data_IF_822547103014
#
_entry.id   IF_822547103014
#
_cell.length_a   1.000
_cell.length_b   1.000
_cell.length_c   1.000
_cell.angle_alpha   90.00
_cell.angle_beta   90.00
_cell.angle_gamma   90.00
#
_symmetry.space_group_name_H-M   'P 1'
#
loop_
_entity.id
_entity.type
_entity.pdbx_description
1 polymer ?
#
# COMPACT_ATOMS: atom_id res chain seq x y z
N UNK A 1 -22.26 20.74 -7.95
CA UNK A 1 -21.10 19.23 -8.43
C UNK A 1 -20.03 19.37 -7.64
N UNK A 2 -19.64 18.43 -7.08
CA UNK A 2 -17.94 18.11 -6.59
C UNK A 2 -17.09 18.03 -7.32
N UNK A 3 -16.26 18.83 -8.23
CA UNK A 3 -15.13 18.53 -8.83
C UNK A 3 -13.93 18.21 -8.01
N UNK A 4 -14.13 16.89 -7.86
CA UNK A 4 -12.51 16.08 -6.88
C UNK A 4 -11.23 17.04 -7.97
N UNK A 5 -10.65 17.46 -7.08
CA UNK A 5 -9.57 18.07 -7.71
C UNK A 5 -8.66 16.54 -7.48
N UNK A 6 -8.01 16.23 -8.46
CA UNK A 6 -6.82 15.83 -8.51
C UNK A 6 -5.72 16.78 -8.30
N UNK A 7 -4.68 15.94 -7.25
CA UNK A 7 -3.61 16.45 -6.78
C UNK A 7 -2.38 15.18 -7.32
N UNK A 8 -1.21 15.72 -7.74
CA UNK A 8 -0.43 14.59 -7.84
C UNK A 8 1.02 14.76 -6.53
N UNK A 9 1.20 13.69 -5.95
CA UNK A 9 2.28 13.75 -5.01
C UNK A 9 2.59 13.20 -4.92
N UNK A 10 4.22 13.46 -4.30
CA UNK A 10 5.42 12.44 -4.86
C UNK A 10 5.72 12.07 -3.50
N UNK A 11 5.73 10.30 -3.81
CA UNK A 11 5.80 9.75 -2.08
C UNK A 11 7.24 9.03 -2.07
N UNK A 12 7.89 8.87 -1.40
CA UNK A 12 8.79 8.41 -1.11
C UNK A 12 9.14 7.16 -0.46
N UNK A 13 9.47 5.93 -0.69
CA UNK A 13 9.74 4.70 -0.98
C UNK A 13 11.20 4.09 -1.00
N UNK A 14 11.62 3.27 0.21
CA UNK A 14 13.12 3.17 0.16
C UNK A 14 14.00 4.48 -0.65
N UNK A 15 14.16 5.52 -0.75
CA UNK A 15 14.68 6.26 -1.53
C UNK A 15 14.26 6.60 -2.72
N UNK A 16 13.53 5.92 -3.12
CA UNK A 16 13.04 6.24 -4.75
C UNK A 16 11.43 7.04 -4.56
N UNK A 17 11.69 7.93 -5.51
CA UNK A 17 10.31 9.04 -5.46
C UNK A 17 9.15 8.44 -6.74
N UNK A 18 7.86 8.18 -5.90
CA UNK A 18 7.09 7.72 -7.25
C UNK A 18 5.82 8.89 -6.78
N UNK A 19 5.08 9.23 -8.53
CA UNK A 19 4.27 10.17 -8.32
C UNK A 19 3.00 9.34 -8.10
N UNK A 20 2.03 9.79 -7.59
CA UNK A 20 0.82 8.96 -7.29
C UNK A 20 -0.36 10.64 -7.23
N UNK A 21 -1.20 9.89 -8.21
CA UNK A 21 -2.57 10.64 -8.60
C UNK A 21 -3.75 10.31 -7.30
N UNK A 22 -4.15 11.34 -6.89
CA UNK A 22 -5.39 11.25 -5.82
C UNK A 22 -6.10 12.00 -5.60
N UNK A 23 -7.29 12.15 -4.97
CA UNK A 23 -8.11 13.35 -4.55
C UNK A 23 -7.31 14.49 -3.70
N UNK A 24 -7.79 15.69 -4.01
CA UNK A 24 -6.87 16.61 -3.06
C UNK A 24 -7.20 16.37 -1.40
N UNK A 25 -8.48 16.00 -0.90
CA UNK A 25 -8.77 15.24 0.31
C UNK A 25 -8.00 14.68 0.79
N UNK A 26 -7.54 13.22 -0.06
CA UNK A 26 -6.80 12.43 0.07
C UNK A 26 -5.11 12.10 0.45
N UNK A 27 -4.83 13.55 -0.14
CA UNK A 27 -3.42 13.96 0.00
C UNK A 27 -2.63 13.48 1.39
N UNK A 28 -3.40 13.66 2.55
CA UNK A 28 -2.86 13.99 3.79
C UNK A 28 -3.04 12.52 4.26
N UNK A 29 -3.63 11.79 3.80
CA UNK A 29 -3.65 9.99 4.30
C UNK A 29 -2.52 9.36 3.34
N UNK A 30 -3.04 9.74 1.96
CA UNK A 30 -1.74 8.80 1.18
C UNK A 30 -0.10 9.51 1.90
N UNK A 31 -0.29 10.91 2.33
CA UNK A 31 1.29 10.69 2.56
C UNK A 31 1.53 10.22 4.21
N UNK A 32 0.52 9.95 4.68
CA UNK A 32 0.68 9.64 6.20
C UNK A 32 0.83 7.89 5.73
N UNK A 33 -0.25 7.35 4.86
CA UNK A 33 0.02 5.79 4.69
C UNK A 33 2.07 5.65 3.70
N UNK A 34 2.20 6.67 2.86
CA UNK A 34 3.26 6.20 2.21
C UNK A 34 4.78 6.29 3.46
N UNK A 35 4.30 6.93 4.27
CA UNK A 35 5.38 6.99 5.68
C UNK A 35 5.33 6.08 6.22
N UNK A 36 4.25 5.14 6.44
CA UNK A 36 4.07 4.39 7.49
C UNK A 36 4.57 2.65 6.26
N UNK A 37 4.69 2.89 5.49
CA UNK A 37 4.80 1.95 4.26
C UNK A 37 6.18 1.99 4.16
N UNK A 38 6.68 2.97 3.60
CA UNK A 38 8.78 3.23 3.52
C UNK A 38 8.79 2.78 4.55
N UNK A 39 8.55 2.88 6.11
CA UNK A 39 8.65 2.02 7.82
C UNK A 39 8.98 0.93 7.48
N UNK A 40 7.91 0.37 6.56
CA UNK A 40 7.70 -1.14 6.80
C UNK A 40 8.44 -2.31 6.19
N UNK A 41 8.68 -1.13 4.82
CA UNK A 41 9.73 -1.75 4.11
C UNK A 41 10.85 -1.46 3.97
N UNK A 42 11.54 -0.61 4.94
CA UNK A 42 13.01 -0.55 5.64
C UNK A 42 12.99 -1.75 6.45
N UNK A 43 11.76 -2.27 7.04
CA UNK A 43 12.22 -3.44 8.46
C UNK A 43 12.57 -4.54 7.51
N UNK A 44 11.46 -4.79 6.66
CA UNK A 44 11.75 -6.13 5.38
C UNK A 44 12.72 -6.04 5.17
N UNK A 45 13.58 -4.78 4.40
CA UNK A 45 15.37 -4.67 3.51
C UNK A 45 16.07 -5.27 4.64
N UNK A 46 15.71 -4.49 6.03
CA UNK A 46 16.87 -4.45 7.06
C UNK A 46 17.04 -6.08 7.58
N UNK A 47 15.89 -7.35 7.19
CA UNK A 47 15.98 -8.18 7.58
C UNK A 47 16.97 -9.11 6.96
N UNK A 48 17.24 -8.95 5.60
CA UNK A 48 18.40 -9.32 4.84
C UNK A 48 17.60 -10.85 4.01
N UNK A 49 16.74 -11.24 4.86
CA UNK A 49 15.74 -12.16 4.07
C UNK A 49 15.39 -11.98 2.60
N UNK A 50 14.84 -10.59 2.30
CA UNK A 50 14.43 -10.42 1.28
C UNK A 50 15.24 -9.53 -0.03
N UNK A 51 15.46 -9.41 -1.07
CA UNK A 51 15.91 -9.08 -1.86
C UNK A 51 15.52 -8.57 -3.05
N UNK A 52 15.22 -7.56 -3.47
CA UNK A 52 14.56 -6.80 -4.70
C UNK A 52 13.85 -5.43 -4.05
N UNK A 53 13.56 -4.61 -4.99
CA UNK A 53 12.40 -3.60 -4.10
C UNK A 53 10.58 -4.59 -4.37
N UNK A 54 10.64 -5.16 -5.78
CA UNK A 54 9.80 -5.65 -6.00
C UNK A 54 9.41 -6.64 -4.34
N UNK A 55 9.77 -7.35 -4.26
CA UNK A 55 9.39 -8.45 -3.48
C UNK A 55 9.91 -7.76 -2.13
N UNK A 56 10.61 -6.45 -1.92
CA UNK A 56 9.80 -6.14 -0.11
C UNK A 56 8.78 -5.28 -0.30
N UNK A 57 8.59 -5.06 -1.62
CA UNK A 57 6.80 -4.54 -1.30
C UNK A 57 5.71 -5.15 -1.28
N UNK A 58 5.90 -5.93 -1.80
CA UNK A 58 5.09 -7.22 -1.84
C UNK A 58 4.46 -7.90 -0.55
N UNK A 59 6.16 -7.92 0.45
CA UNK A 59 6.05 -8.93 1.43
C UNK A 59 5.50 -7.79 2.93
N UNK A 60 5.85 -6.61 2.28
CA UNK A 60 5.51 -5.16 2.85
C UNK A 60 4.15 -5.27 3.16
N UNK A 61 3.46 -5.11 1.86
CA UNK A 61 1.83 -5.09 1.80
C UNK A 61 1.09 -6.42 2.41
N UNK A 62 1.86 -7.09 2.40
CA UNK A 62 1.01 -8.79 2.91
C UNK A 62 1.55 -8.55 4.35
N UNK A 63 2.39 -8.07 4.79
CA UNK A 63 2.57 -7.79 6.48
C UNK A 63 1.59 -6.87 6.85
N UNK A 64 1.41 -6.02 6.01
CA UNK A 64 0.12 -4.58 6.12
C UNK A 64 -1.15 -5.33 6.14
N UNK A 65 -1.33 -6.34 5.42
CA UNK A 65 -2.83 -6.47 5.22
C UNK A 65 -3.03 -7.35 5.99
N UNK A 66 -1.92 -8.33 6.99
CA UNK A 66 -1.83 -9.41 7.63
C UNK A 66 -2.72 -8.59 9.18
N UNK A 67 -1.59 -7.40 9.20
CA UNK A 67 -2.26 -6.68 10.89
C UNK A 67 -3.65 -5.58 10.54
N UNK A 68 -4.03 -5.43 9.05
CA UNK A 68 -5.21 -4.87 9.12
C UNK A 68 -6.85 -5.82 9.48
N UNK A 69 -6.07 -6.80 8.97
CA UNK A 69 -6.91 -8.17 9.16
C UNK A 69 -7.43 -8.81 10.84
N UNK A 70 -6.06 -8.33 11.15
CA UNK A 70 -5.97 -8.72 12.65
C UNK A 70 -6.95 -8.01 13.80
N UNK A 71 -6.93 -6.56 13.22
CA UNK A 71 -7.23 -5.33 13.66
C UNK A 71 -8.78 -5.47 13.37
N UNK A 72 -9.09 -5.71 12.54
CA UNK A 72 -10.65 -6.15 12.09
C UNK A 72 -10.93 -7.00 12.89
N UNK A 73 -10.53 -8.73 13.30
CA UNK A 73 -10.94 -9.52 13.98
C UNK A 73 -11.00 -8.90 15.99
N UNK A 74 -10.23 -8.45 16.26
CA UNK A 74 -10.23 -7.66 17.67
C UNK A 74 -11.09 -6.62 17.81
N UNK A 75 -11.69 -5.96 16.64
CA UNK A 75 -12.49 -5.05 16.48
C UNK A 75 -14.18 -5.38 16.54
N UNK A 76 -15.27 -4.72 17.13
CA UNK A 76 -16.55 -5.14 16.63
C UNK A 76 -16.45 -5.02 15.22
N UNK A 77 -17.60 -6.15 14.82
CA UNK A 77 -17.97 -6.01 13.13
C UNK A 77 -16.87 -6.23 12.29
N UNK A 78 -17.01 -6.84 11.74
CA UNK A 78 -16.32 -7.51 10.75
C UNK A 78 -16.82 -6.85 9.61
N UNK A 79 -16.23 -6.00 8.63
CA UNK A 79 -16.50 -5.66 7.24
C UNK A 79 -16.33 -6.32 6.22
N UNK A 80 -17.16 -7.33 5.78
CA UNK A 80 -17.20 -7.82 4.73
C UNK A 80 -16.43 -7.68 3.25
N UNK A 81 -17.19 -6.29 3.23
CA UNK A 81 -16.27 -5.64 2.09
C UNK A 81 -15.04 -5.47 2.06
N UNK A 82 -14.50 -4.89 3.55
CA UNK A 82 -13.18 -4.65 3.27
C UNK A 82 -12.40 -5.77 2.96
N UNK A 83 -12.64 -6.96 3.28
CA UNK A 83 -11.95 -8.58 3.04
C UNK A 83 -12.12 -8.83 1.71
N UNK A 84 -13.21 -8.04 1.08
CA UNK A 84 -13.10 -8.73 -0.57
C UNK A 84 -11.98 -7.44 -1.09
N UNK A 85 -12.05 -6.16 -0.84
CA UNK A 85 -11.36 -5.15 -0.79
C UNK A 85 -9.39 -5.87 -0.90
N UNK A 86 -9.54 -6.45 0.26
CA UNK A 86 -7.70 -6.57 0.32
C UNK A 86 -7.71 -7.85 -0.34
N UNK A 87 -8.78 -8.71 -0.50
CA UNK A 87 -8.72 -9.82 -1.37
C UNK A 87 -7.97 -9.36 -2.90
N UNK A 88 -9.04 -8.45 -3.42
CA UNK A 88 -8.67 -7.86 -4.92
C UNK A 88 -7.23 -7.09 -4.85
N UNK A 89 -6.99 -6.14 -3.66
CA UNK A 89 -5.51 -5.62 -3.80
C UNK A 89 -4.61 -6.67 -3.43
N UNK A 90 -4.87 -7.93 -3.08
CA UNK A 90 -3.72 -8.89 -3.40
C UNK A 90 -3.51 -8.85 -5.19
N UNK A 91 -4.65 -9.79 -5.36
CA UNK A 91 -4.54 -9.97 -6.81
C UNK A 91 -4.07 -8.92 -7.75
N UNK A 92 -4.54 -7.84 -7.32
CA UNK A 92 -3.95 -6.79 -8.22
C UNK A 92 -2.55 -6.70 -8.37
N UNK A 93 -1.93 -7.01 -6.93
CA UNK A 93 -0.26 -6.74 -7.01
C UNK A 93 0.32 -8.19 -7.37
N UNK A 94 -0.28 -9.30 -7.00
CA UNK A 94 0.52 -10.05 -7.61
C UNK A 94 0.75 -9.92 -9.21
N UNK A 95 -0.82 -9.31 -9.84
CA UNK A 95 -0.67 -9.64 -11.19
C UNK A 95 0.12 -8.90 -11.88
N UNK A 96 0.68 -7.94 -11.35
CA UNK A 96 1.40 -6.35 -11.41
C UNK A 96 2.97 -6.86 -11.31
N UNK A 97 3.00 -7.75 -10.64
CA UNK A 97 4.49 -8.31 -9.79
C UNK A 97 4.66 -9.46 -11.18
N UNK A 98 3.92 -10.09 -11.64
CA UNK A 98 4.00 -10.95 -12.97
C UNK A 98 3.62 -10.12 -13.83
N UNK A 99 3.40 -9.16 -14.40
CA UNK A 99 3.57 -8.39 -15.58
C UNK A 99 4.20 -7.50 -15.69
N UNK A 100 5.54 -6.92 -14.68
CA UNK A 100 5.92 -6.00 -14.47
C UNK A 100 5.60 -4.64 -14.80
N UNK A 101 4.41 -4.64 -14.12
CA UNK A 101 3.43 -2.91 -13.84
C UNK A 101 3.72 -2.74 -12.79
N UNK A 102 3.58 -1.54 -12.98
CA UNK A 102 3.74 -0.14 -12.08
C UNK A 102 2.31 -0.52 -11.21
N UNK A 103 2.37 -0.41 -9.94
CA UNK A 103 1.19 -0.16 -8.90
C UNK A 103 1.02 0.93 -8.90
N UNK A 104 -0.53 1.01 -9.02
CA UNK A 104 -1.58 2.56 -9.46
C UNK A 104 -2.44 2.11 -8.10
N UNK A 105 -2.55 3.41 -7.18
CA UNK A 105 -3.65 3.22 -6.16
C UNK A 105 -4.93 3.92 -7.10
#
# INVERSE_FOLDING_TARGET
>A
MSEERIARVSVRLLDREYQVACSAEERSDLLDSAEYLDAKMREVRDSGKVVGLDRIAVISALNLANELIKLRRTGSGVDVDLGAKLRTLRERVESALEKGQQLEL
#
